data_IF_841387224305
#
_entry.id   IF_841387224305
#
_cell.length_a   1.000
_cell.length_b   1.000
_cell.length_c   1.000
_cell.angle_alpha   90.00
_cell.angle_beta   90.00
_cell.angle_gamma   90.00
#
_symmetry.space_group_name_H-M   'P 1'
#
loop_
_entity.id
_entity.type
_entity.pdbx_description
1 polymer ?
#
# COMPACT_ATOMS: atom_id res chain seq x y z
N UNK A 1 17.56 23.41 26.53
CA UNK A 1 17.37 22.34 27.34
C UNK A 1 18.90 22.20 26.42
N UNK A 2 19.83 21.87 27.40
CA UNK A 2 21.23 21.32 26.75
C UNK A 2 21.17 19.78 26.02
N UNK A 3 21.14 19.99 24.65
CA UNK A 3 21.13 18.66 23.82
C UNK A 3 22.57 17.89 24.30
N UNK A 4 22.19 16.81 25.16
CA UNK A 4 23.01 16.04 25.75
C UNK A 4 23.49 15.11 24.88
N UNK A 5 24.94 15.73 24.57
CA UNK A 5 25.62 14.48 23.34
C UNK A 5 25.48 12.71 23.72
N UNK A 6 24.95 12.40 22.65
CA UNK A 6 25.12 10.99 22.50
C UNK A 6 26.15 10.30 22.52
N UNK A 7 26.73 9.48 23.97
CA UNK A 7 27.71 8.94 23.32
C UNK A 7 27.69 7.19 22.20
N UNK A 8 28.05 6.92 21.66
CA UNK A 8 27.58 5.69 20.94
C UNK A 8 29.30 4.85 21.10
N UNK A 9 29.31 3.47 20.75
CA UNK A 9 29.93 2.98 21.27
C UNK A 9 31.10 2.52 19.84
N UNK A 10 31.98 2.52 19.66
CA UNK A 10 32.71 1.92 18.11
C UNK A 10 32.98 0.32 18.61
N UNK A 11 33.46 0.08 17.13
CA UNK A 11 33.44 -1.76 17.07
C UNK A 11 34.56 -2.26 17.75
N UNK A 12 35.36 -1.50 18.95
CA UNK A 12 36.07 -1.89 19.87
C UNK A 12 35.46 -1.54 21.29
N UNK A 13 34.58 -0.90 20.90
CA UNK A 13 33.99 -0.86 22.44
C UNK A 13 34.58 0.59 22.97
N UNK A 14 34.88 1.05 22.36
CA UNK A 14 35.44 2.79 22.40
C UNK A 14 33.97 3.63 22.49
N UNK A 15 34.16 4.64 23.34
CA UNK A 15 32.47 5.88 23.40
C UNK A 15 33.20 6.68 22.47
N UNK A 16 32.58 6.99 21.37
CA UNK A 16 32.52 7.76 20.44
C UNK A 16 31.70 9.23 20.38
N UNK A 17 32.22 10.33 20.55
CA UNK A 17 30.98 11.63 20.41
C UNK A 17 30.84 11.87 19.48
N UNK A 18 29.67 12.45 18.81
CA UNK A 18 29.30 13.15 17.53
C UNK A 18 30.51 14.02 17.08
N UNK A 19 31.25 14.87 17.57
CA UNK A 19 32.33 15.63 16.87
C UNK A 19 33.16 14.53 15.95
N UNK A 20 33.27 13.09 16.39
CA UNK A 20 34.14 12.23 15.70
C UNK A 20 33.47 11.37 14.32
N UNK A 21 31.92 11.73 14.33
CA UNK A 21 31.17 11.34 13.33
C UNK A 21 30.92 11.92 11.95
N UNK A 22 30.43 13.07 11.90
CA UNK A 22 31.05 14.27 11.13
C UNK A 22 31.91 14.19 10.39
N UNK A 23 33.22 13.56 9.96
CA UNK A 23 34.49 13.79 9.43
C UNK A 23 34.29 13.26 7.93
N UNK A 24 32.90 12.71 7.26
CA UNK A 24 33.29 12.36 6.19
C UNK A 24 31.94 12.78 5.40
N UNK A 25 31.65 14.15 5.33
CA UNK A 25 31.77 14.68 3.62
C UNK A 25 32.47 14.87 2.72
N UNK A 26 33.10 13.71 2.59
CA UNK A 26 33.42 13.43 0.99
C UNK A 26 33.04 11.92 0.12
N UNK A 27 32.70 11.55 -0.85
CA UNK A 27 32.59 10.36 -1.93
C UNK A 27 32.82 9.47 -1.25
N UNK A 28 32.11 8.37 -0.21
CA UNK A 28 32.73 7.11 0.57
C UNK A 28 34.11 6.35 -0.34
N UNK A 29 35.05 6.12 0.91
CA UNK A 29 36.62 5.67 0.03
C UNK A 29 36.57 4.99 -1.62
N UNK A 30 37.29 5.19 -2.14
CA UNK A 30 36.98 4.13 -3.57
C UNK A 30 37.12 2.82 -3.37
N UNK A 31 37.58 1.90 -2.02
CA UNK A 31 37.79 0.71 -1.49
C UNK A 31 36.63 0.30 -1.09
N UNK A 32 36.56 -1.43 -0.55
CA UNK A 32 35.89 -2.34 -0.42
C UNK A 32 36.76 -2.29 0.82
N UNK A 33 35.66 -2.74 1.64
CA UNK A 33 36.34 -3.15 3.54
C UNK A 33 37.98 -4.17 3.55
N UNK A 34 37.98 -4.56 2.04
CA UNK A 34 39.05 -5.53 1.92
C UNK A 34 40.20 -4.60 1.46
N UNK A 35 40.18 -3.10 0.96
CA UNK A 35 40.99 -2.18 0.61
C UNK A 35 41.40 -2.40 -0.81
N UNK A 36 40.32 -3.00 -1.61
CA UNK A 36 40.34 -3.22 -3.09
C UNK A 36 39.33 -1.90 -3.99
N UNK A 37 40.07 -1.47 -4.88
CA UNK A 37 39.27 -0.42 -5.82
C UNK A 37 37.60 -1.12 -5.88
N UNK A 38 36.67 -0.24 -5.61
CA UNK A 38 35.43 -1.12 -5.78
C UNK A 38 34.67 -0.38 -6.91
N UNK A 39 34.16 -1.35 -7.39
CA UNK A 39 33.01 -1.30 -8.65
C UNK A 39 32.03 -0.46 -8.42
N UNK A 40 31.69 0.02 -9.23
CA UNK A 40 30.53 1.23 -9.75
C UNK A 40 29.19 0.70 -9.15
N UNK A 41 28.98 -0.93 -8.85
CA UNK A 41 27.61 -1.20 -8.65
C UNK A 41 28.58 -2.36 -7.13
N UNK A 42 29.79 -2.13 -6.69
CA UNK A 42 29.77 -3.04 -5.97
C UNK A 42 29.43 -2.32 -4.10
N UNK A 43 29.30 -2.98 -3.37
CA UNK A 43 28.81 -2.58 -2.05
C UNK A 43 30.41 -2.52 -0.74
N UNK A 44 30.45 -2.01 -0.15
CA UNK A 44 31.49 -2.20 0.91
C UNK A 44 32.35 -3.05 1.13
N UNK A 45 30.96 -4.82 1.21
CA UNK A 45 30.96 -5.91 1.67
C UNK A 45 31.78 -6.57 0.11
N UNK A 46 32.11 -5.91 -0.65
CA UNK A 46 32.53 -6.63 -2.18
C UNK A 46 31.51 -7.53 -3.09
N UNK A 47 29.84 -6.94 -2.35
CA UNK A 47 28.93 -7.55 -3.10
C UNK A 47 28.32 -6.57 -4.22
N UNK A 48 27.47 -7.55 -5.16
CA UNK A 48 26.54 -6.41 -6.31
C UNK A 48 25.53 -5.94 -5.19
N UNK A 49 25.13 -4.40 -5.76
CA UNK A 49 23.62 -4.22 -5.06
C UNK A 49 23.40 -4.61 -5.70
N UNK A 50 22.75 -4.56 -6.84
CA UNK A 50 21.74 -5.82 -7.50
C UNK A 50 21.04 -6.78 -6.36
N UNK A 51 22.22 -7.87 -5.85
CA UNK A 51 22.10 -9.24 -5.58
C UNK A 51 21.66 -8.60 -3.86
N UNK A 52 22.11 -7.58 -3.37
CA UNK A 52 21.86 -7.14 -1.70
C UNK A 52 20.72 -6.93 -2.09
N UNK A 53 19.99 -5.94 -2.63
CA UNK A 53 18.82 -5.28 -2.77
C UNK A 53 17.49 -6.20 -3.08
N UNK A 54 17.84 -7.80 -3.81
CA UNK A 54 17.10 -9.00 -4.06
C UNK A 54 17.16 -10.01 -3.34
N UNK A 55 18.35 -9.36 -1.97
CA UNK A 55 18.27 -10.40 -0.98
C UNK A 55 17.60 -9.98 0.49
N UNK A 56 17.66 -8.37 0.38
CA UNK A 56 16.24 -7.57 0.97
C UNK A 56 15.21 -7.73 0.93
N UNK A 57 14.76 -7.76 -0.82
CA UNK A 57 13.74 -8.43 -0.93
C UNK A 57 13.08 -9.54 -0.08
N UNK A 58 13.63 -10.52 -0.25
CA UNK A 58 13.56 -11.91 0.16
C UNK A 58 13.78 -12.17 1.42
N UNK A 59 14.32 -11.28 2.05
CA UNK A 59 14.61 -11.37 3.83
C UNK A 59 13.09 -10.70 4.55
N UNK A 60 12.94 -9.24 3.77
CA UNK A 60 11.43 -9.02 4.11
C UNK A 60 10.41 -9.74 3.69
N UNK A 61 9.97 -10.41 2.80
CA UNK A 61 9.04 -11.47 2.42
C UNK A 61 9.11 -12.16 3.45
N UNK A 62 10.16 -13.01 3.89
CA UNK A 62 10.37 -13.90 4.60
C UNK A 62 10.53 -13.71 6.18
N UNK A 63 10.23 -12.23 6.91
CA UNK A 63 10.57 -12.39 7.74
C UNK A 63 11.95 -12.47 8.38
N UNK A 64 12.49 -12.39 7.38
CA UNK A 64 14.28 -12.61 8.55
C UNK A 64 14.77 -11.14 8.48
N UNK A 65 14.87 -10.97 9.71
CA UNK A 65 15.18 -9.32 10.30
C UNK A 65 16.41 -9.17 10.21
N UNK A 66 17.58 -10.27 10.67
CA UNK A 66 18.80 -10.28 10.67
C UNK A 66 19.91 -9.90 8.77
N UNK A 67 19.00 -10.51 8.74
CA UNK A 67 19.58 -10.63 6.96
C UNK A 67 18.81 -8.73 6.39
N UNK A 68 17.76 -9.10 6.48
CA UNK A 68 17.19 -7.41 6.21
C UNK A 68 17.65 -6.20 6.75
N UNK A 69 18.14 -6.70 7.95
CA UNK A 69 18.76 -5.45 8.55
C UNK A 69 20.25 -5.15 8.06
N UNK A 70 21.07 -5.84 7.64
CA UNK A 70 22.26 -6.19 7.13
C UNK A 70 22.20 -5.72 5.82
N UNK A 71 21.52 -6.24 4.77
CA UNK A 71 21.16 -5.62 3.87
C UNK A 71 20.81 -4.26 3.76
N UNK A 72 19.94 -3.63 4.54
CA UNK A 72 19.66 -2.33 4.33
C UNK A 72 21.06 -1.41 5.11
N UNK A 73 21.61 -2.04 6.23
CA UNK A 73 23.05 -1.18 6.29
C UNK A 73 24.02 -0.98 4.87
N UNK A 74 23.89 -2.50 4.76
CA UNK A 74 25.02 -2.71 3.64
C UNK A 74 24.78 -1.73 2.49
N UNK A 75 23.68 -1.30 2.08
CA UNK A 75 23.00 -0.48 0.89
C UNK A 75 23.81 0.81 1.07
N UNK A 76 23.15 0.95 2.28
CA UNK A 76 23.10 2.82 2.53
C UNK A 76 24.53 3.31 2.97
N UNK A 77 25.30 2.53 3.78
CA UNK A 77 27.07 2.81 4.28
C UNK A 77 27.66 2.74 2.55
N UNK A 78 27.08 1.77 1.37
CA UNK A 78 27.87 1.87 0.68
C UNK A 78 27.51 3.22 -0.29
N UNK A 79 26.82 4.23 0.02
CA UNK A 79 25.93 4.88 -0.80
C UNK A 79 25.16 4.77 -2.06
N UNK A 80 24.58 3.12 -1.46
CA UNK A 80 23.18 2.88 -2.21
C UNK A 80 22.02 3.16 -1.36
N UNK A 81 22.10 4.48 -0.99
CA UNK A 81 20.92 5.04 0.02
C UNK A 81 19.18 4.85 -1.13
N UNK A 82 19.66 5.83 -2.59
CA UNK A 82 18.29 5.68 -2.92
C UNK A 82 18.08 4.99 -3.11
N UNK A 83 18.85 3.60 -3.99
CA UNK A 83 18.17 1.69 -3.97
C UNK A 83 17.22 1.54 -2.88
N UNK A 84 17.75 1.96 -1.81
CA UNK A 84 17.25 0.98 -0.72
C UNK A 84 16.20 1.62 -0.03
N UNK A 85 15.89 3.11 -0.54
CA UNK A 85 14.67 3.86 -0.71
C UNK A 85 13.53 3.78 -1.61
N UNK A 86 13.76 3.68 -2.75
CA UNK A 86 12.71 2.90 -3.74
C UNK A 86 12.58 1.80 -3.45
N UNK A 87 13.60 0.61 -3.23
CA UNK A 87 13.09 -0.81 -3.10
C UNK A 87 12.59 -1.14 -1.66
N UNK A 88 12.62 -0.63 -0.81
CA UNK A 88 11.92 -1.02 0.81
C UNK A 88 10.44 -0.20 0.42
N UNK A 89 10.40 0.77 -0.14
CA UNK A 89 8.94 1.45 -0.54
C UNK A 89 8.35 0.29 -1.67
N UNK A 90 8.61 -0.35 -2.76
CA UNK A 90 8.15 -1.26 -3.66
C UNK A 90 7.84 -2.67 -2.78
N UNK A 91 8.68 -2.89 -1.79
CA UNK A 91 8.39 -4.25 -1.17
C UNK A 91 7.31 -3.49 0.25
N UNK A 92 6.70 -2.47 0.36
CA UNK A 92 5.49 -2.44 1.36
C UNK A 92 4.39 -2.32 0.25
N UNK A 93 4.66 -2.40 -1.42
CA UNK A 93 3.19 -2.71 -2.06
C UNK A 93 3.54 -4.13 -2.72
N UNK A 94 4.30 -4.20 -2.74
CA UNK A 94 4.59 -6.33 -3.30
C UNK A 94 4.46 -7.38 -2.56
N UNK A 95 5.44 -6.95 -0.96
CA UNK A 95 5.58 -7.98 -0.22
C UNK A 95 4.97 -8.05 0.85
N UNK A 96 4.00 -6.81 1.42
CA UNK A 96 2.97 -6.69 2.66
C UNK A 96 2.10 -6.74 2.31
N UNK A 97 1.12 -7.00 3.30
CA UNK A 97 -0.26 -7.03 3.51
C UNK A 97 -0.85 -5.31 3.07
N UNK A 98 -1.78 -5.17 2.81
CA UNK A 98 -2.80 -4.22 1.71
C UNK A 98 -3.47 -3.57 3.17
N UNK A 99 -3.18 -2.40 3.27
CA UNK A 99 -4.00 -1.32 4.30
C UNK A 99 -2.96 -1.68 5.88
N UNK A 100 -1.57 -2.22 5.62
CA UNK A 100 -0.66 -1.87 6.58
C UNK A 100 -0.12 -0.80 7.38
N UNK A 101 -0.17 -0.06 8.86
CA UNK A 101 0.22 1.11 8.70
C UNK A 101 1.83 1.29 8.65
N UNK A 102 2.79 0.18 8.55
CA UNK A 102 4.00 0.00 8.22
C UNK A 102 4.46 0.79 7.35
N UNK A 103 3.76 0.97 6.07
CA UNK A 103 4.15 2.20 4.94
C UNK A 103 4.26 3.58 5.78
N UNK A 104 3.57 3.98 6.58
CA UNK A 104 3.61 5.08 7.02
C UNK A 104 4.85 5.17 8.36
N UNK A 105 5.49 4.12 8.97
CA UNK A 105 6.36 4.06 9.77
C UNK A 105 8.04 4.35 8.66
N UNK A 106 7.93 3.72 7.76
CA UNK A 106 8.90 3.72 6.42
C UNK A 106 8.97 4.92 5.50
N UNK A 107 7.89 5.60 5.44
CA UNK A 107 7.62 6.67 5.08
C UNK A 107 8.33 8.16 5.96
N UNK A 108 8.23 7.48 7.58
CA UNK A 108 8.51 8.75 8.04
C UNK A 108 10.27 8.39 8.32
N UNK A 109 10.43 7.16 8.41
CA UNK A 109 11.61 6.95 8.29
C UNK A 109 12.84 7.91 7.21
N UNK A 110 12.20 7.51 6.47
CA UNK A 110 13.19 7.67 5.03
C UNK A 110 12.75 9.32 4.74
N UNK A 111 12.23 10.28 5.58
CA UNK A 111 11.84 11.81 5.62
C UNK A 111 12.62 11.73 6.42
N UNK A 112 12.96 11.51 7.64
CA UNK A 112 13.92 11.09 8.55
C UNK A 112 15.28 11.90 7.87
N UNK A 113 15.81 10.65 7.49
CA UNK A 113 16.58 10.19 6.87
C UNK A 113 17.25 11.37 5.83
N UNK A 114 16.43 11.51 4.69
CA UNK A 114 16.37 12.96 3.90
C UNK A 114 16.28 14.48 4.10
N UNK A 115 15.47 14.38 5.00
CA UNK A 115 15.03 16.01 5.48
C UNK A 115 15.79 16.45 6.65
N UNK A 116 16.02 15.63 7.58
CA UNK A 116 16.48 15.83 8.86
C UNK A 116 18.16 15.81 8.98
N UNK A 117 18.37 15.03 8.27
CA UNK A 117 20.14 14.04 8.98
C UNK A 117 20.29 13.44 7.20
N UNK A 118 21.60 13.40 7.28
CA UNK A 118 22.29 12.98 5.84
C UNK A 118 21.76 11.34 5.89
N UNK A 119 21.80 10.62 4.65
CA UNK A 119 21.34 9.28 4.46
C UNK A 119 22.33 8.36 4.63
N UNK A 120 23.46 8.45 4.22
CA UNK A 120 24.76 8.18 5.22
C UNK A 120 25.38 8.40 6.39
N UNK A 121 24.64 9.12 7.06
CA UNK A 121 25.12 9.04 8.85
C UNK A 121 25.15 8.36 9.50
N UNK A 122 25.29 8.50 10.53
CA UNK A 122 24.89 6.92 11.70
C UNK A 122 23.19 7.09 11.81
N UNK A 123 22.93 7.98 12.14
CA UNK A 123 21.12 8.70 12.14
C UNK A 123 20.34 7.67 10.95
N UNK A 124 20.82 8.35 9.53
CA UNK A 124 20.28 8.02 8.52
C UNK A 124 20.38 6.26 8.04
N UNK A 125 21.63 5.87 8.63
CA UNK A 125 21.64 4.49 8.33
C UNK A 125 20.73 3.57 9.83
N UNK A 126 20.46 4.60 10.37
CA UNK A 126 19.48 3.80 11.67
C UNK A 126 18.59 3.85 11.01
N UNK A 127 18.17 4.87 10.19
CA UNK A 127 16.23 4.76 9.50
C UNK A 127 16.60 3.78 8.71
N UNK A 128 17.53 3.86 7.97
CA UNK A 128 17.24 2.46 7.18
C UNK A 128 16.79 1.08 7.72
N UNK A 129 17.99 1.06 8.74
CA UNK A 129 17.88 -0.29 9.49
C UNK A 129 16.16 -0.74 9.70
N UNK A 130 15.95 0.74 10.85
CA UNK A 130 14.90 0.74 11.21
C UNK A 130 13.33 0.11 9.92
N UNK A 131 13.34 0.86 8.80
CA UNK A 131 12.87 0.43 8.10
C UNK A 131 12.56 -0.97 7.81
N UNK A 132 14.27 -1.37 7.58
CA UNK A 132 13.73 -3.23 7.22
C UNK A 132 13.36 -3.66 7.93
N UNK A 133 13.54 -3.58 9.69
CA UNK A 133 13.29 -4.18 10.58
C UNK A 133 11.56 -4.14 10.45
N UNK A 134 11.37 -2.74 10.29
CA UNK A 134 9.96 -2.79 10.27
C UNK A 134 8.78 -3.32 9.55
N UNK A 135 9.53 -3.47 7.92
CA UNK A 135 8.87 -4.08 7.13
C UNK A 135 8.90 -5.89 7.17
N UNK A 136 10.19 -6.40 7.76
CA UNK A 136 10.27 -7.86 7.58
C UNK A 136 9.47 -8.00 9.16
N UNK A 137 9.51 -7.13 9.97
CA UNK A 137 7.79 -7.34 10.86
C UNK A 137 6.48 -7.44 10.99
N UNK A 138 6.48 -6.41 9.22
CA UNK A 138 4.69 -6.68 8.94
C UNK A 138 4.40 -7.98 8.44
N UNK A 139 2.86 -8.19 8.67
CA UNK A 139 2.74 -9.21 8.15
C UNK A 139 2.90 -9.20 6.53
N UNK A 140 3.65 -10.36 5.56
CA UNK A 140 3.81 -10.54 4.27
C UNK A 140 2.45 -10.83 4.04
N UNK A 141 2.59 -10.28 2.53
CA UNK A 141 1.72 -10.91 1.49
C UNK A 141 2.14 -10.89 0.22
N UNK A 142 1.44 -11.33 -0.60
CA UNK A 142 1.43 -10.73 -2.24
C UNK A 142 0.13 -10.66 -3.08
N UNK A 143 -1.00 -10.91 -1.99
CA UNK A 143 -1.97 -10.43 -2.71
C UNK A 143 -1.70 -9.39 -4.01
N UNK A 144 -1.82 -8.36 -3.82
CA UNK A 144 -1.65 -7.16 -5.11
C UNK A 144 -0.92 -7.83 -5.92
N UNK A 145 0.27 -8.06 -5.64
CA UNK A 145 1.03 -8.85 -7.20
C UNK A 145 0.01 -9.99 -7.71
N UNK A 146 -0.55 -10.98 -6.98
CA UNK A 146 -1.41 -12.31 -7.41
C UNK A 146 -2.73 -11.30 -8.19
N UNK A 147 -3.18 -10.07 -7.26
CA UNK A 147 -4.41 -9.89 -8.01
C UNK A 147 -4.30 -9.23 -9.52
N UNK A 148 -3.01 -8.58 -9.61
CA UNK A 148 -2.64 -7.86 -10.79
C UNK A 148 -1.88 -8.81 -12.08
N UNK A 149 -1.29 -9.69 -11.40
CA UNK A 149 -1.20 -10.99 -12.28
C UNK A 149 -2.44 -11.80 -13.04
N UNK A 150 -3.12 -11.98 -11.98
CA UNK A 150 -4.58 -12.94 -12.13
C UNK A 150 -5.45 -12.08 -13.06
N UNK A 151 -5.74 -10.63 -12.93
CA UNK A 151 -6.34 -10.12 -13.88
C UNK A 151 -5.72 -9.34 -15.39
N UNK A 152 -4.68 -9.70 -15.13
CA UNK A 152 -3.64 -9.21 -16.64
C UNK A 152 -3.67 -10.63 -17.46
N UNK A 153 -3.74 -12.01 -16.71
CA UNK A 153 -4.07 -13.11 -17.52
C UNK A 153 -5.04 -13.52 -17.48
N UNK A 154 -6.03 -13.38 -16.95
CA UNK A 154 -7.88 -13.04 -17.03
C UNK A 154 -8.20 -12.08 -17.81
N UNK A 155 -7.98 -11.14 -18.45
CA UNK A 155 -8.45 -10.38 -19.43
C UNK A 155 -7.71 -10.54 -20.96
N UNK A 156 -6.44 -11.11 -20.86
CA UNK A 156 -5.75 -11.51 -21.56
C UNK A 156 -6.42 -12.92 -21.62
N UNK A 157 -7.10 -13.88 -21.46
CA UNK A 157 -7.59 -15.04 -21.43
C UNK A 157 -9.13 -14.83 -22.50
N UNK A 158 -9.62 -14.17 -21.70
CA UNK A 158 -11.17 -13.45 -22.68
C UNK A 158 -10.95 -13.04 -24.18
N UNK A 159 -9.80 -12.31 -24.45
CA UNK A 159 -9.50 -12.14 -25.81
C UNK A 159 -9.47 -12.92 -26.45
N UNK A 160 -8.28 -13.72 -26.33
CA UNK A 160 -8.08 -14.97 -26.99
C UNK A 160 -9.46 -16.25 -27.02
N UNK A 161 -10.41 -15.96 -26.15
CA UNK A 161 -11.45 -17.15 -26.10
C UNK A 161 -12.44 -16.70 -27.08
N UNK A 162 -12.57 -14.93 -27.17
CA UNK A 162 -13.34 -14.40 -28.45
C UNK A 162 -12.95 -14.58 -29.63
N UNK A 163 -11.83 -14.16 -29.38
CA UNK A 163 -11.32 -14.62 -31.05
C UNK A 163 -11.19 -16.22 -31.49
N UNK A 164 -11.46 -17.17 -30.70
CA UNK A 164 -11.48 -18.54 -30.80
C UNK A 164 -12.80 -19.09 -31.41
N UNK A 165 -13.40 -17.64 -30.80
CA UNK A 165 -15.02 -18.45 -30.52
C UNK A 165 -15.70 -19.68 -29.64
N UNK A 166 -14.71 -19.48 -28.25
CA UNK A 166 -14.80 -19.93 -26.89
C UNK A 166 -15.06 -19.68 -26.10
N UNK A 167 -16.03 -20.09 -24.78
CA UNK A 167 -15.70 -19.46 -23.67
C UNK A 167 -14.58 -19.07 -22.76
N UNK A 168 -14.20 -18.33 -22.15
CA UNK A 168 -12.85 -18.22 -21.25
C UNK A 168 -12.93 -19.26 -20.48
N UNK A 169 -11.42 -19.21 -20.22
CA UNK A 169 -11.16 -20.29 -19.24
C UNK A 169 -11.91 -20.48 -17.27
N UNK A 170 -12.30 -19.49 -17.53
CA UNK A 170 -12.39 -18.42 -15.88
C UNK A 170 -13.50 -17.62 -16.34
N UNK A 171 -14.43 -17.58 -15.34
CA UNK A 171 -15.30 -16.87 -14.80
C UNK A 171 -14.60 -15.34 -14.89
N UNK A 172 -15.05 -13.94 -15.21
CA UNK A 172 -14.21 -12.85 -15.00
C UNK A 172 -14.91 -12.16 -13.50
N UNK A 173 -14.22 -11.87 -12.70
CA UNK A 173 -15.43 -11.34 -11.39
C UNK A 173 -16.56 -10.14 -11.82
N UNK A 174 -16.66 -9.74 -12.94
CA UNK A 174 -17.47 -8.82 -13.66
C UNK A 174 -17.85 -9.10 -15.52
N UNK A 175 -18.69 -9.87 -15.29
CA UNK A 175 -19.06 -9.83 -16.80
C UNK A 175 -19.36 -9.48 -17.66
N UNK A 176 -20.57 -8.53 -17.47
CA UNK A 176 -21.20 -7.55 -17.90
C UNK A 176 -21.01 -6.69 -16.79
N UNK A 177 -20.98 -5.47 -17.20
CA UNK A 177 -21.48 -4.00 -16.23
C UNK A 177 -22.27 -3.54 -17.41
N UNK A 178 -23.96 -3.70 -17.62
CA UNK A 178 -24.84 -2.86 -18.11
C UNK A 178 -25.67 -3.05 -17.06
N UNK A 179 -27.05 -1.63 -17.20
CA UNK A 179 -28.41 -1.49 -16.47
C UNK A 179 -28.79 -2.44 -16.42
N UNK A 180 -29.37 -3.00 -15.69
CA UNK A 180 -30.85 -3.77 -14.94
C UNK A 180 -29.86 -5.37 -14.43
N UNK A 181 -28.67 -5.62 -15.09
CA UNK A 181 -27.86 -6.54 -15.13
C UNK A 181 -27.31 -6.75 -13.27
N UNK A 182 -26.40 -7.55 -12.87
CA UNK A 182 -25.75 -7.73 -11.74
C UNK A 182 -26.02 -6.34 -10.72
N UNK A 183 -24.57 -5.43 -11.33
CA UNK A 183 -23.90 -4.42 -11.00
C UNK A 183 -24.95 -3.37 -11.26
N UNK A 184 -26.34 -3.30 -11.27
CA UNK A 184 -27.38 -2.28 -11.22
C UNK A 184 -27.33 -1.66 -10.45
N UNK A 185 -26.72 -1.32 -9.15
CA UNK A 185 -26.76 -0.34 -8.30
C UNK A 185 -25.20 0.58 -8.89
N UNK A 186 -24.47 0.25 -9.32
CA UNK A 186 -23.57 1.26 -10.08
C UNK A 186 -24.12 2.13 -10.54
N UNK A 187 -25.06 2.34 -11.89
CA UNK A 187 -25.80 3.03 -12.76
C UNK A 187 -26.53 4.41 -11.77
N UNK A 188 -26.03 5.16 -11.45
CA UNK A 188 -26.69 6.17 -10.34
C UNK A 188 -26.62 7.69 -11.65
N UNK A 189 -26.88 8.58 -10.35
CA UNK A 189 -26.56 10.33 -11.42
C UNK A 189 -25.16 10.20 -11.63
N UNK A 190 -24.03 9.93 -11.36
CA UNK A 190 -23.22 10.33 -12.07
C UNK A 190 -22.57 9.72 -12.91
N UNK A 191 -23.10 8.60 -13.67
CA UNK A 191 -23.29 7.73 -14.94
C UNK A 191 -24.00 8.42 -16.11
N UNK A 192 -23.65 8.44 -17.18
CA UNK A 192 -24.14 8.50 -18.16
C UNK A 192 -25.72 7.97 -18.23
N UNK A 193 -25.55 6.28 -18.00
CA UNK A 193 -26.76 5.49 -18.61
C UNK A 193 -27.62 5.59 -17.05
N UNK A 194 -27.05 5.66 -15.72
CA UNK A 194 -27.87 5.79 -14.84
C UNK A 194 -28.95 7.30 -14.83
N UNK A 195 -28.21 8.54 -15.42
CA UNK A 195 -28.76 9.28 -15.53
C UNK A 195 -29.83 9.09 -16.66
N UNK A 196 -29.95 8.84 -17.79
CA UNK A 196 -30.48 8.15 -18.70
C UNK A 196 -31.82 7.44 -18.45
N UNK A 197 -31.67 6.42 -17.71
CA UNK A 197 -32.44 5.74 -16.66
C UNK A 197 -33.56 6.48 -15.50
N UNK A 198 -33.09 7.91 -15.27
CA UNK A 198 -33.62 9.09 -14.73
C UNK A 198 -33.41 8.65 -13.14
N UNK A 199 -32.14 7.92 -12.92
CA UNK A 199 -31.48 7.80 -11.04
C UNK A 199 -30.56 9.17 -10.88
N UNK A 200 -31.57 9.45 -9.71
CA UNK A 200 -31.01 11.04 -9.33
C UNK A 200 -30.87 10.92 -8.04
N UNK A 201 -30.39 12.19 -7.46
CA UNK A 201 -29.96 11.62 -6.40
C UNK A 201 -31.05 10.87 -5.17
N UNK A 202 -32.54 10.82 -4.92
CA UNK A 202 -33.06 10.08 -4.39
C UNK A 202 -32.70 8.54 -4.69
N UNK A 203 -32.04 7.83 -5.94
CA UNK A 203 -31.81 6.58 -5.96
C UNK A 203 -30.34 6.82 -5.38
N UNK A 204 -29.67 7.62 -5.78
CA UNK A 204 -28.14 7.50 -4.77
C UNK A 204 -28.30 7.32 -3.40
N UNK A 205 -29.42 8.04 -2.59
CA UNK A 205 -29.56 8.13 -1.52
C UNK A 205 -29.71 7.10 -1.11
N UNK A 206 -30.91 6.15 -1.25
CA UNK A 206 -31.82 4.69 -1.05
C UNK A 206 -30.85 3.48 -1.48
N UNK A 207 -29.72 3.77 -2.47
CA UNK A 207 -29.39 2.35 -2.86
C UNK A 207 -28.05 2.79 -3.44
N UNK A 208 -27.53 3.29 -3.49
CA UNK A 208 -25.54 3.58 -4.11
C UNK A 208 -24.93 4.25 -2.84
N UNK A 209 -25.51 4.92 -1.84
CA UNK A 209 -24.75 5.45 -0.92
C UNK A 209 -24.96 4.40 0.76
N UNK A 210 -25.55 2.98 0.27
CA UNK A 210 -25.58 2.39 1.49
C UNK A 210 -24.06 1.93 1.65
N UNK A 211 -23.89 1.33 2.55
CA UNK A 211 -22.26 0.48 3.04
C UNK A 211 -22.30 -0.80 3.83
N UNK A 212 -21.87 -1.88 4.04
CA UNK A 212 -22.20 -3.47 4.46
C UNK A 212 -20.38 -3.74 4.84
N UNK A 213 -20.31 -4.77 5.55
CA UNK A 213 -22.10 -5.40 6.02
C UNK A 213 -22.38 -5.18 7.06
N UNK A 214 -21.53 -4.33 8.08
CA UNK A 214 -22.24 -3.63 9.78
C UNK A 214 -22.89 -2.48 9.46
N UNK A 215 -22.73 -1.66 8.07
CA UNK A 215 -23.58 -0.37 8.02
C UNK A 215 -22.76 0.33 8.48
N UNK A 216 -23.60 2.19 8.42
CA UNK A 216 -23.41 3.01 9.51
C UNK A 216 -23.28 2.78 10.98
N UNK A 217 -22.13 3.70 11.44
CA UNK A 217 -22.00 3.64 13.00
C UNK A 217 -23.61 4.02 13.18
N UNK A 218 -23.72 4.39 14.23
CA UNK A 218 -25.51 4.69 14.76
C UNK A 218 -25.48 6.12 14.65
N UNK A 219 -24.29 7.06 14.90
CA UNK A 219 -24.49 8.83 14.88
C UNK A 219 -24.13 8.83 13.65
N UNK A 220 -23.60 8.93 12.54
CA UNK A 220 -23.51 8.24 11.29
C UNK A 220 -25.29 7.89 10.62
N UNK A 221 -25.47 7.13 11.19
CA UNK A 221 -26.67 6.90 10.81
C UNK A 221 -27.94 7.58 10.92
N UNK A 222 -28.02 8.27 12.01
CA UNK A 222 -28.54 9.30 13.05
C UNK A 222 -28.53 10.92 11.82
N UNK A 223 -27.27 11.14 11.10
CA UNK A 223 -27.00 12.55 10.26
C UNK A 223 -27.54 12.25 9.02
N UNK A 224 -27.17 11.07 8.70
CA UNK A 224 -27.76 10.83 6.83
C UNK A 224 -29.24 10.78 7.14
N UNK A 225 -30.05 10.13 7.92
CA UNK A 225 -31.57 10.42 8.01
C UNK A 225 -32.05 11.50 8.17
N UNK A 226 -31.58 12.44 8.99
CA UNK A 226 -32.01 13.95 9.40
C UNK A 226 -31.55 14.74 7.99
N UNK A 227 -30.23 14.50 7.29
CA UNK A 227 -29.66 14.89 6.48
C UNK A 227 -31.17 14.98 5.35
N UNK A 228 -31.65 13.54 5.01
CA UNK A 228 -32.66 12.91 4.23
C UNK A 228 -34.06 14.12 4.50
N UNK A 229 -34.28 14.21 5.33
CA UNK A 229 -35.33 15.10 6.55
C UNK A 229 -35.72 16.06 5.67
N UNK A 230 -34.19 16.51 5.99
CA UNK A 230 -33.86 18.61 5.91
C UNK A 230 -34.29 18.73 4.19
N UNK A 231 -34.05 17.62 3.22
CA UNK A 231 -34.54 18.11 2.16
C UNK A 231 -35.68 18.36 1.45
N UNK A 232 -35.47 19.22 0.53
CA UNK A 232 -36.99 19.74 -0.17
C UNK A 232 -37.80 18.71 -0.71
N UNK A 233 -37.16 17.44 -0.59
CA UNK A 233 -37.91 15.76 -1.08
C UNK A 233 -38.11 15.32 0.14
N UNK A 234 -39.82 14.87 -0.09
CA UNK A 234 -40.22 14.21 0.69
C UNK A 234 -39.55 12.71 0.19
N UNK A 235 -39.22 11.66 1.61
CA UNK A 235 -38.87 10.20 1.56
C UNK A 235 -39.90 9.25 2.67
N UNK A 236 -39.95 8.17 1.81
CA UNK A 236 -41.08 7.47 2.51
C UNK A 236 -40.34 6.73 3.62
N UNK A 237 -41.20 6.18 4.98
CA UNK A 237 -40.32 5.62 6.02
C UNK A 237 -39.29 4.71 5.35
N UNK A 238 -39.93 3.67 4.30
CA UNK A 238 -39.24 2.51 3.83
C UNK A 238 -38.21 2.89 3.33
N UNK A 239 -37.85 4.34 2.42
CA UNK A 239 -36.94 4.18 1.74
C UNK A 239 -35.58 5.07 2.79
N UNK A 240 -36.46 5.89 3.79
CA UNK A 240 -35.54 6.11 4.86
C UNK A 240 -35.08 5.02 6.02
N UNK A 241 -35.82 3.49 5.91
CA UNK A 241 -35.42 2.28 6.59
C UNK A 241 -34.23 1.79 5.50
N UNK A 242 -34.31 2.00 4.47
CA UNK A 242 -33.72 1.29 3.59
C UNK A 242 -32.38 1.97 3.45
N UNK A 243 -32.56 3.39 3.19
CA UNK A 243 -31.04 3.99 3.13
C UNK A 243 -30.02 3.57 4.01
N UNK A 244 -30.55 3.29 5.67
CA UNK A 244 -29.55 3.25 6.34
C UNK A 244 -29.28 1.49 6.66
N UNK A 245 -29.65 0.96 5.58
CA UNK A 245 -29.87 -0.25 6.06
C UNK A 245 -28.50 -1.11 5.54
N UNK A 246 -27.86 -2.15 5.97
CA UNK A 246 -26.74 -2.48 5.52
C UNK A 246 -26.80 -3.20 4.55
N UNK A 247 -25.62 -3.08 3.55
CA UNK A 247 -25.66 -3.71 2.62
C UNK A 247 -25.58 -5.52 2.79
N UNK A 248 -26.09 -6.54 2.11
CA UNK A 248 -25.36 -8.12 2.87
C UNK A 248 -24.74 -7.93 1.94
N UNK A 249 -23.48 -9.02 2.50
CA UNK A 249 -22.36 -9.32 2.02
C UNK A 249 -22.53 -10.58 0.86
N UNK A 250 -23.66 -11.28 0.87
CA UNK A 250 -24.11 -12.58 -0.14
C UNK A 250 -24.80 -11.24 -1.28
N UNK A 251 -25.11 -10.31 -1.30
CA UNK A 251 -26.48 -9.46 -1.91
C UNK A 251 -25.79 -8.39 -2.32
N UNK A 252 -24.64 -8.21 -2.08
CA UNK A 252 -23.32 -6.87 -2.72
C UNK A 252 -23.98 -5.85 -3.64
N UNK A 253 -24.45 -6.46 -4.44
CA UNK A 253 -25.13 -5.91 -5.77
C UNK A 253 -26.22 -5.63 -6.09
N UNK A 254 -27.16 -6.34 -5.32
CA UNK A 254 -28.61 -6.32 -5.81
C UNK A 254 -29.30 -5.26 -5.59
N UNK A 255 -29.94 -4.43 -6.21
CA UNK A 255 -31.15 -3.35 -5.95
C UNK A 255 -31.90 -4.49 -5.63
N UNK A 256 -32.53 -4.35 -4.53
CA UNK A 256 -33.46 -5.03 -3.91
C UNK A 256 -35.16 -4.41 -4.09
N UNK A 257 -35.15 -3.88 -5.43
CA UNK A 257 -37.02 -3.40 -5.99
C UNK A 257 -37.24 -5.17 -6.51
N UNK A 258 -38.09 -5.50 -5.14
CA UNK A 258 -39.17 -6.33 -5.47
C UNK A 258 -40.45 -5.59 -6.15
N UNK A 259 -40.37 -5.41 -7.39
CA UNK A 259 -41.37 -5.36 -8.34
C UNK A 259 -41.72 -6.94 -9.68
N UNK A 260 -41.91 -7.78 -8.72
CA UNK A 260 -42.23 -8.99 -8.70
C UNK A 260 -43.77 -8.56 -8.95
N UNK A 261 -44.39 -8.37 -9.88
CA UNK A 261 -46.23 -8.29 -10.31
C UNK A 261 -46.86 -6.82 -10.02
#
# INVERSE_FOLDING_TARGET
>A
MDDGKQATFGSEGELRTDEEADATEDAGPEHNDFGEERGENETKAGANRYDVSSLLQKAVRRSDEEVAAWAAWELVRSGFAWNFWDRINLYVVEDLRAGHEVALLIARYEELARERWSETSWEGRLCAVHAALAAARAPSSREASHADDYFGELSAERVAAREDGREPRYDHPVDELEPGGRYDVAFDQHTYEGTALGRDGRFFRTHGARVGPEGEPELSRQWRLQSMRLEDREYTDEELARAVEPVDPDERWRADDADEE
#
